data_IF_459945875548
#
_entry.id   IF_459945875548
#
_cell.length_a   1.000
_cell.length_b   1.000
_cell.length_c   1.000
_cell.angle_alpha   90.00
_cell.angle_beta   90.00
_cell.angle_gamma   90.00
#
_symmetry.space_group_name_H-M   'P 1'
#
loop_
_entity.id
_entity.type
_entity.pdbx_description
1 polymer ?
#
# COMPACT_ATOMS: atom_id res chain seq x y z
N UNK A 1 26.85 65.70 52.25
CA UNK A 1 27.14 65.43 50.53
C UNK A 1 28.39 65.12 50.16
N UNK A 2 28.05 63.59 49.88
CA UNK A 2 28.51 63.40 48.59
C UNK A 2 28.67 61.60 48.18
N UNK A 3 27.64 61.42 47.09
CA UNK A 3 27.38 59.85 47.29
C UNK A 3 28.20 59.06 46.57
N UNK A 4 28.01 57.89 47.21
CA UNK A 4 28.86 56.40 46.44
C UNK A 4 28.18 55.93 45.51
N UNK A 5 27.95 55.87 44.37
CA UNK A 5 27.73 55.75 43.10
C UNK A 5 28.63 53.72 42.78
N UNK A 6 27.08 52.72 43.49
CA UNK A 6 28.14 51.49 43.14
C UNK A 6 27.42 50.77 41.93
N UNK A 7 27.79 50.73 40.95
CA UNK A 7 27.46 50.08 40.00
C UNK A 7 27.55 48.35 40.00
N UNK A 8 26.64 48.26 40.16
CA UNK A 8 26.27 46.64 40.06
C UNK A 8 26.32 46.03 38.43
N UNK A 9 26.72 45.59 37.73
CA UNK A 9 27.36 44.96 36.88
C UNK A 9 26.70 43.71 36.83
N UNK A 10 25.07 43.72 36.06
CA UNK A 10 24.74 42.65 36.10
C UNK A 10 24.64 41.49 35.38
N UNK A 11 26.06 40.76 35.07
CA UNK A 11 25.69 39.80 33.97
C UNK A 11 25.27 38.65 33.73
N UNK A 12 24.64 39.09 32.71
CA UNK A 12 23.08 37.80 32.39
C UNK A 12 24.18 37.07 31.39
N UNK A 13 24.55 35.94 32.21
CA UNK A 13 24.37 34.80 31.64
C UNK A 13 23.66 34.23 30.70
N UNK A 14 23.69 34.20 29.47
CA UNK A 14 22.63 33.82 28.26
C UNK A 14 22.84 32.12 28.60
N UNK A 15 22.16 31.72 28.99
CA UNK A 15 21.99 30.17 28.80
C UNK A 15 21.09 30.11 27.47
N UNK A 16 22.08 29.76 26.57
CA UNK A 16 21.82 29.43 25.43
C UNK A 16 20.84 28.02 25.74
N UNK A 17 19.53 27.92 25.80
CA UNK A 17 19.20 26.77 25.73
C UNK A 17 19.02 26.36 24.09
N UNK A 18 19.64 25.03 24.68
CA UNK A 18 19.67 24.34 22.93
C UNK A 18 18.11 23.96 22.79
N UNK A 19 17.50 24.50 21.98
CA UNK A 19 16.34 24.55 21.36
C UNK A 19 16.57 22.75 20.79
N UNK A 20 15.45 22.47 20.75
CA UNK A 20 15.72 21.01 20.44
C UNK A 20 15.46 20.93 18.77
N UNK A 21 16.91 21.15 17.83
CA UNK A 21 17.10 21.22 16.49
C UNK A 21 15.59 20.65 15.50
N UNK A 22 15.28 19.23 15.95
CA UNK A 22 14.37 18.55 15.58
C UNK A 22 13.15 18.05 15.68
N UNK A 23 11.75 18.15 15.16
CA UNK A 23 10.83 17.72 15.85
C UNK A 23 9.95 16.59 15.70
N UNK A 24 9.64 15.80 16.16
CA UNK A 24 8.58 14.51 16.12
C UNK A 24 7.47 14.54 15.94
N UNK A 25 6.18 14.07 15.53
CA UNK A 25 4.48 14.42 15.19
C UNK A 25 3.86 13.25 14.82
N UNK A 26 4.34 12.18 14.97
CA UNK A 26 3.38 11.22 14.47
C UNK A 26 2.92 10.38 16.23
N UNK A 27 1.69 10.31 16.16
CA UNK A 27 0.99 9.58 17.37
C UNK A 27 1.21 8.23 17.06
N UNK A 28 1.26 7.43 18.01
CA UNK A 28 1.73 6.28 18.15
C UNK A 28 0.18 5.93 18.47
N UNK A 29 -0.54 4.77 17.88
CA UNK A 29 -1.76 4.42 17.87
C UNK A 29 -1.84 3.23 17.13
N UNK A 30 -1.98 2.13 18.50
CA UNK A 30 -2.19 0.46 17.85
C UNK A 30 -3.69 0.04 17.05
N UNK A 31 -4.48 0.65 17.70
CA UNK A 31 -5.79 0.53 17.02
C UNK A 31 -6.05 1.01 15.57
N UNK A 32 -5.97 1.96 15.62
CA UNK A 32 -6.44 3.11 14.31
C UNK A 32 -5.35 2.19 13.15
N UNK A 33 -4.04 1.63 13.65
CA UNK A 33 -3.45 1.07 12.49
C UNK A 33 -4.04 -0.33 12.10
N UNK A 34 -4.33 -0.71 13.24
CA UNK A 34 -5.19 -2.34 12.86
C UNK A 34 -6.09 -2.54 12.26
N UNK A 35 -7.14 -1.26 11.86
CA UNK A 35 -8.18 -0.78 11.36
C UNK A 35 -7.59 -0.88 9.82
N UNK A 36 -6.36 -0.74 9.16
CA UNK A 36 -5.68 -0.51 7.88
C UNK A 36 -5.92 -1.80 7.35
N UNK A 37 -6.38 -1.92 6.08
CA UNK A 37 -6.05 -3.16 5.19
C UNK A 37 -4.46 -3.82 5.59
N UNK A 38 -4.49 -5.13 5.64
CA UNK A 38 -3.11 -5.22 5.45
C UNK A 38 -2.93 -6.27 3.95
N UNK A 39 -2.17 -5.71 3.31
CA UNK A 39 -1.42 -7.13 2.10
C UNK A 39 -1.86 -7.82 2.23
N UNK A 40 -2.38 -8.85 1.08
CA UNK A 40 -3.07 -10.37 0.59
C UNK A 40 -1.08 -10.60 1.14
N UNK A 41 -0.78 -12.16 1.88
CA UNK A 41 -0.14 -12.11 1.85
C UNK A 41 0.64 -13.33 0.50
N UNK A 42 1.45 -12.94 -0.24
CA UNK A 42 1.78 -13.92 -0.97
C UNK A 42 2.41 -14.62 -0.81
N UNK A 43 2.77 -16.10 -1.91
CA UNK A 43 3.26 -16.92 -2.27
C UNK A 43 5.02 -16.96 -1.27
N UNK A 44 5.59 -18.21 -0.65
CA UNK A 44 6.75 -17.72 0.05
C UNK A 44 7.86 -17.33 -0.72
N UNK A 45 7.65 -18.26 -2.30
CA UNK A 45 9.06 -17.65 -3.19
C UNK A 45 8.68 -16.31 -3.92
N UNK A 46 7.96 -15.23 -3.69
CA UNK A 46 7.82 -13.74 -3.85
C UNK A 46 8.47 -12.93 -2.65
N UNK A 47 8.86 -13.67 -1.73
CA UNK A 47 9.87 -13.18 -0.93
C UNK A 47 11.17 -13.53 -0.89
N UNK A 48 11.34 -14.67 -1.22
CA UNK A 48 12.91 -15.57 -1.61
C UNK A 48 13.92 -15.18 -2.37
N UNK A 49 12.62 -14.16 -3.98
CA UNK A 49 12.85 -14.26 -4.98
C UNK A 49 13.47 -12.29 -4.83
N UNK A 50 14.24 -12.03 -4.25
CA UNK A 50 14.16 -10.59 -4.87
C UNK A 50 15.69 -10.45 -4.30
N UNK A 51 15.83 -8.78 -4.90
CA UNK A 51 17.05 -8.43 -5.33
C UNK A 51 17.77 -8.65 -4.24
N UNK A 52 18.94 -8.98 -4.22
CA UNK A 52 20.05 -8.34 -2.57
C UNK A 52 19.51 -6.90 -2.07
N UNK A 53 19.43 -5.60 -3.19
CA UNK A 53 19.77 -4.31 -2.75
C UNK A 53 18.05 -3.77 -4.40
N UNK A 54 17.34 -2.98 -3.38
CA UNK A 54 16.79 -2.13 -4.28
C UNK A 54 16.62 -0.51 -4.00
N UNK A 55 16.89 0.28 -4.69
CA UNK A 55 16.68 1.57 -4.52
C UNK A 55 15.66 2.87 -5.04
N UNK A 56 14.96 3.46 -4.49
CA UNK A 56 13.89 4.51 -4.90
C UNK A 56 14.75 5.73 -4.81
N UNK A 57 16.15 5.97 -4.33
CA UNK A 57 16.96 7.24 -4.35
C UNK A 57 16.68 8.23 -5.34
N UNK A 58 17.18 6.95 -6.61
CA UNK A 58 16.86 8.24 -7.76
C UNK A 58 15.68 9.14 -7.80
N UNK A 59 14.41 8.85 -7.88
CA UNK A 59 13.23 9.61 -7.47
C UNK A 59 12.87 9.98 -6.62
N UNK A 60 13.54 10.02 -5.46
CA UNK A 60 13.49 10.95 -4.10
C UNK A 60 13.81 12.67 -4.73
N UNK A 61 13.22 13.84 -4.05
CA UNK A 61 13.11 14.86 -4.02
C UNK A 61 14.18 15.36 -2.87
N UNK A 62 15.08 16.24 -3.09
CA UNK A 62 15.98 17.13 -1.85
C UNK A 62 15.11 16.77 -0.83
N UNK A 63 15.89 16.39 0.21
CA UNK A 63 15.09 16.27 1.76
C UNK A 63 15.10 17.78 1.77
N UNK A 64 14.08 17.98 2.03
CA UNK A 64 13.77 19.57 3.47
C UNK A 64 13.33 19.33 4.92
N UNK A 65 13.03 20.14 5.49
CA UNK A 65 13.09 20.06 6.87
C UNK A 65 11.44 20.49 6.75
N UNK A 66 11.08 19.86 8.14
CA UNK A 66 9.82 20.26 8.99
C UNK A 66 9.84 21.45 9.77
N UNK A 67 11.29 21.80 9.81
CA UNK A 67 11.59 22.58 10.93
C UNK A 67 10.94 21.90 12.66
N UNK A 68 10.63 22.98 13.59
CA UNK A 68 10.05 23.20 14.68
C UNK A 68 8.69 22.58 14.69
N UNK A 69 7.73 22.14 13.39
CA UNK A 69 6.75 21.66 13.67
C UNK A 69 6.53 20.33 13.83
N UNK A 70 5.01 19.64 14.24
CA UNK A 70 4.85 18.07 14.63
C UNK A 70 4.29 17.98 12.91
N UNK A 71 5.00 18.00 12.62
CA UNK A 71 4.43 18.13 10.58
C UNK A 71 5.08 17.07 9.82
N UNK A 72 5.73 16.12 10.27
CA UNK A 72 6.85 14.90 9.88
C UNK A 72 5.61 13.77 8.85
N UNK A 73 4.35 13.37 9.74
CA UNK A 73 3.23 12.52 8.77
C UNK A 73 2.90 13.45 7.43
N UNK A 74 2.85 14.40 7.30
CA UNK A 74 2.58 15.28 5.70
C UNK A 74 4.00 14.94 5.17
N UNK A 75 5.06 15.59 5.71
CA UNK A 75 6.31 15.09 5.30
C UNK A 75 6.55 13.92 4.62
N UNK A 76 6.10 12.81 5.34
CA UNK A 76 6.55 11.22 5.36
C UNK A 76 5.76 10.69 4.23
N UNK A 77 4.35 11.41 4.32
CA UNK A 77 3.25 11.24 3.02
C UNK A 77 3.45 11.75 1.77
N UNK A 78 3.54 13.49 2.42
CA UNK A 78 3.15 13.82 0.68
C UNK A 78 4.10 14.52 -0.51
N UNK A 79 5.45 14.86 1.28
CA UNK A 79 6.30 15.57 -0.01
C UNK A 79 7.68 14.15 -0.17
N UNK A 80 7.49 13.03 0.57
CA UNK A 80 8.86 11.96 0.38
C UNK A 80 7.59 11.28 -0.73
N UNK A 81 6.75 10.28 0.06
CA UNK A 81 6.40 9.04 -0.74
C UNK A 81 5.82 9.44 -1.93
N UNK A 82 4.77 10.64 -1.87
CA UNK A 82 3.62 10.60 -2.72
C UNK A 82 4.63 11.15 -4.07
N UNK A 83 5.26 12.42 -3.92
CA UNK A 83 6.40 12.70 -4.61
C UNK A 83 7.14 11.48 -5.60
N UNK A 84 7.49 10.57 -4.80
CA UNK A 84 8.77 9.09 -5.22
C UNK A 84 7.32 8.79 -6.08
N UNK A 85 6.28 8.35 -6.14
CA UNK A 85 5.25 7.82 -6.60
C UNK A 85 5.13 8.81 -8.27
N UNK A 86 4.74 9.65 -7.56
CA UNK A 86 4.72 10.79 -9.47
C UNK A 86 6.03 10.80 -9.77
N UNK A 87 7.36 10.99 -9.63
CA UNK A 87 8.37 10.64 -10.33
C UNK A 87 8.32 9.92 -10.94
N UNK A 88 8.58 8.40 -10.37
CA UNK A 88 8.67 7.04 -10.97
C UNK A 88 7.60 7.11 -12.01
N UNK A 89 6.28 7.55 -11.88
CA UNK A 89 5.33 7.26 -12.73
C UNK A 89 5.36 8.25 -13.99
N UNK A 90 6.15 9.16 -13.85
CA UNK A 90 6.89 10.68 -15.10
C UNK A 90 8.24 9.76 -15.50
N UNK A 91 8.82 9.11 -15.07
CA UNK A 91 10.19 8.53 -15.58
C UNK A 91 11.03 9.83 -15.19
N UNK A 92 10.91 10.83 -14.21
CA UNK A 92 11.90 12.08 -13.84
C UNK A 92 13.11 11.37 -12.86
N UNK A 93 14.29 11.77 -13.24
CA UNK A 93 15.28 11.27 -12.28
C UNK A 93 16.32 12.88 -12.03
N UNK A 94 15.59 14.22 -12.96
CA UNK A 94 16.21 15.10 -12.46
C UNK A 94 16.04 15.53 -11.46
N UNK A 95 16.83 15.83 -10.01
CA UNK A 95 16.46 15.55 -8.70
C UNK A 95 15.88 17.40 -8.64
N UNK A 96 16.23 18.60 -9.33
CA UNK A 96 15.64 19.60 -9.53
C UNK A 96 14.57 19.43 -9.63
N UNK A 97 14.26 18.73 -11.43
CA UNK A 97 12.57 18.60 -11.72
C UNK A 97 11.83 17.68 -10.39
N UNK A 98 12.38 17.02 -9.76
CA UNK A 98 11.62 16.28 -8.80
C UNK A 98 11.25 16.96 -7.56
N UNK A 99 12.03 17.74 -7.34
CA UNK A 99 12.13 18.61 -6.09
C UNK A 99 10.60 20.08 -6.58
N UNK A 100 11.31 20.39 -7.39
CA UNK A 100 10.21 21.52 -8.25
C UNK A 100 8.48 20.93 -8.17
N UNK A 101 8.58 19.47 -8.44
CA UNK A 101 7.22 19.08 -8.44
C UNK A 101 6.87 18.00 -7.27
N UNK A 102 6.94 18.43 -5.97
CA UNK A 102 6.96 17.93 -4.66
C UNK A 102 4.91 18.38 -4.15
N UNK A 103 5.11 17.41 -3.44
CA UNK A 103 3.56 17.63 -2.99
C UNK A 103 3.31 18.35 -1.47
N UNK A 104 2.56 19.17 -1.37
CA UNK A 104 2.20 19.95 -0.36
C UNK A 104 2.38 19.31 1.33
N UNK A 105 2.91 19.37 2.62
CA UNK A 105 2.68 18.63 3.28
C UNK A 105 2.21 19.44 5.06
N UNK A 106 2.30 20.25 4.44
CA UNK A 106 1.35 21.80 5.05
C UNK A 106 -0.23 21.48 5.29
N UNK A 107 -0.46 20.98 3.40
CA UNK A 107 -1.99 20.61 3.12
C UNK A 107 -2.16 19.65 3.94
N UNK A 108 -1.50 18.53 3.62
CA UNK A 108 -1.89 17.43 3.90
C UNK A 108 -2.09 17.39 5.32
N UNK A 109 -0.96 18.04 6.18
CA UNK A 109 -1.08 18.20 7.72
C UNK A 109 -2.36 19.44 8.05
N UNK A 110 -2.72 20.09 7.59
CA UNK A 110 -3.72 21.14 8.42
C UNK A 110 -5.25 20.41 7.64
N UNK A 111 -5.24 19.05 7.24
CA UNK A 111 -6.95 17.93 6.73
C UNK A 111 -6.48 16.84 7.98
N UNK A 112 -5.43 16.51 9.07
CA UNK A 112 -5.49 15.46 9.79
C UNK A 112 -4.89 16.26 10.94
N UNK A 113 -4.62 17.34 11.41
CA UNK A 113 -4.59 18.08 13.01
C UNK A 113 -5.94 18.37 13.60
N UNK A 114 -5.05 18.07 14.99
CA UNK A 114 -6.29 18.47 16.04
C UNK A 114 -6.82 19.88 15.49
N UNK A 115 -8.08 20.30 15.40
CA UNK A 115 -8.48 21.68 15.80
C UNK A 115 -8.43 22.84 16.44
N UNK A 116 -7.54 22.23 17.53
CA UNK A 116 -7.19 22.95 18.40
C UNK A 116 -5.48 23.00 18.39
N UNK A 117 -4.87 22.46 17.37
CA UNK A 117 -3.77 22.89 17.25
C UNK A 117 -2.97 23.90 15.99
N UNK A 118 -3.26 24.76 16.52
CA UNK A 118 -2.98 26.36 16.24
C UNK A 118 -1.66 26.93 15.63
N UNK A 119 -0.04 25.90 16.17
CA UNK A 119 0.80 26.01 15.83
C UNK A 119 1.13 25.03 15.51
N UNK A 120 0.86 24.20 14.82
CA UNK A 120 1.27 23.02 14.39
C UNK A 120 2.17 22.16 15.15
N UNK A 121 1.89 21.92 16.73
CA UNK A 121 2.64 21.22 17.69
C UNK A 121 2.81 20.08 17.69
N UNK A 122 1.35 19.80 17.39
CA UNK A 122 0.72 17.83 18.03
C UNK A 122 0.99 17.65 16.86
N UNK A 123 1.17 16.22 17.59
CA UNK A 123 1.08 15.10 16.06
C UNK A 123 -0.01 14.77 15.38
N UNK A 124 -0.14 13.46 14.60
CA UNK A 124 -1.27 12.69 13.97
C UNK A 124 -0.60 11.67 13.43
N UNK A 125 -2.00 10.55 12.69
CA UNK A 125 -1.80 9.75 12.21
C UNK A 125 -1.59 9.34 10.55
N UNK A 126 -0.68 8.73 10.23
CA UNK A 126 -0.21 8.15 9.09
C UNK A 126 -1.83 7.87 8.35
N UNK A 127 -2.36 6.97 9.08
CA UNK A 127 -3.29 7.03 8.29
C UNK A 127 -4.69 7.49 7.99
N UNK A 128 -4.41 9.04 8.52
CA UNK A 128 -5.58 10.02 7.91
C UNK A 128 -4.73 10.44 7.28
N UNK A 129 -3.62 10.87 7.00
CA UNK A 129 -2.80 11.64 5.98
C UNK A 129 -3.27 10.27 4.68
N UNK A 130 -3.33 9.00 4.53
CA UNK A 130 -3.44 8.29 3.70
C UNK A 130 -4.91 8.15 3.12
N UNK A 131 -5.67 8.54 4.00
CA UNK A 131 -7.06 8.69 3.72
C UNK A 131 -7.41 9.99 3.30
N UNK A 132 -6.98 11.07 2.93
CA UNK A 132 -6.66 12.41 2.46
C UNK A 132 -6.05 12.01 1.83
N UNK A 133 -5.13 11.42 0.55
CA UNK A 133 -4.66 11.38 -0.29
C UNK A 133 -5.42 10.62 -0.97
N UNK A 134 -6.68 9.33 -0.90
CA UNK A 134 -7.32 8.91 -1.27
C UNK A 134 -8.16 9.29 -1.49
N UNK A 135 -8.76 10.29 -0.70
CA UNK A 135 -10.54 11.28 -0.77
C UNK A 135 -10.42 12.59 -1.31
N UNK A 136 -9.11 13.01 -1.20
CA UNK A 136 -8.85 14.61 -1.76
C UNK A 136 -7.96 14.70 -2.61
N UNK A 137 -6.53 13.35 -2.84
CA UNK A 137 -5.20 14.20 -3.11
C UNK A 137 -4.72 15.15 -2.66
N UNK A 138 -3.60 15.07 -3.03
CA UNK A 138 -2.92 16.66 -2.42
C UNK A 138 -2.11 17.71 -3.63
N UNK A 139 -2.44 18.66 -2.92
CA UNK A 139 -1.79 19.68 -4.15
C UNK A 139 -0.21 19.64 -4.18
N UNK A 140 0.98 20.67 -5.30
CA UNK A 140 2.27 20.64 -5.34
C UNK A 140 2.32 21.57 -4.20
N UNK A 141 3.46 21.22 -3.78
CA UNK A 141 4.74 22.26 -2.55
C UNK A 141 4.30 24.02 -3.05
N UNK A 142 4.53 23.84 -4.75
CA UNK A 142 4.05 25.42 -4.88
C UNK A 142 3.11 26.13 -5.23
N UNK A 143 1.71 25.09 -4.82
CA UNK A 143 1.09 25.77 -4.27
C UNK A 143 0.45 26.11 -3.51
N UNK A 144 1.08 25.41 -1.96
CA UNK A 144 0.73 25.83 -1.21
C UNK A 144 2.37 25.73 0.24
N UNK A 145 3.35 26.15 -0.02
CA UNK A 145 4.77 26.00 0.13
C UNK A 145 4.60 26.75 1.71
N UNK A 146 4.39 25.87 2.62
CA UNK A 146 4.68 25.94 4.06
C UNK A 146 3.90 24.82 4.90
N UNK A 147 5.20 24.50 6.10
CA UNK A 147 4.55 23.34 7.14
C UNK A 147 3.49 23.08 7.55
N UNK A 148 2.93 24.38 8.38
CA UNK A 148 2.31 24.84 9.14
C UNK A 148 1.57 25.82 8.41
N UNK A 149 -0.14 25.62 7.99
CA UNK A 149 -1.19 26.28 7.22
C UNK A 149 -2.28 26.71 7.98
N UNK A 150 -2.47 28.05 8.13
CA UNK A 150 -3.41 28.63 9.04
C UNK A 150 -5.06 28.45 8.45
N UNK A 151 -4.90 28.07 6.86
CA UNK A 151 -5.95 28.36 6.35
C UNK A 151 -6.13 27.45 4.62
N UNK A 152 -6.79 26.61 3.94
CA UNK A 152 -6.95 26.35 2.65
C UNK A 152 -7.46 27.28 1.64
N UNK A 153 -7.26 27.80 1.57
CA UNK A 153 -8.39 28.53 -0.61
C UNK A 153 -9.20 26.99 -0.66
N UNK A 154 -9.84 27.63 -1.07
CA UNK A 154 -11.32 26.72 -1.66
C UNK A 154 -10.64 26.31 -3.56
N UNK A 155 -10.07 26.99 -4.23
CA UNK A 155 -9.58 26.68 -5.13
C UNK A 155 -8.53 25.70 -4.94
N UNK A 156 -7.42 25.44 -4.09
CA UNK A 156 -6.57 24.20 -3.91
C UNK A 156 -7.06 22.93 -3.86
N UNK A 157 -7.99 22.74 -3.39
CA UNK A 157 -9.07 21.58 -3.20
C UNK A 157 -9.46 21.15 -4.53
N UNK A 158 -9.15 22.16 -5.69
CA UNK A 158 -9.26 21.33 -7.07
C UNK A 158 -7.87 20.87 -8.06
N UNK A 159 -6.97 21.62 -7.02
CA UNK A 159 -5.80 21.20 -7.46
C UNK A 159 -5.07 19.72 -7.03
N UNK A 160 -5.65 19.80 -5.85
CA UNK A 160 -5.64 18.61 -4.73
C UNK A 160 -6.01 17.12 -5.35
N UNK A 161 -7.40 17.36 -6.22
CA UNK A 161 -8.24 16.56 -6.48
C UNK A 161 -7.06 15.62 -7.88
N UNK A 162 -6.63 16.31 -8.69
CA UNK A 162 -6.15 15.45 -9.56
C UNK A 162 -5.02 14.69 -9.18
N UNK A 163 -4.39 14.71 -7.80
CA UNK A 163 -3.16 13.64 -7.44
C UNK A 163 -3.64 12.61 -6.60
N UNK A 164 -4.67 11.97 -6.42
CA UNK A 164 -4.97 11.04 -5.85
C UNK A 164 -4.31 9.86 -5.74
N UNK A 165 -4.03 8.93 -4.70
CA UNK A 165 -4.01 7.76 -4.71
C UNK A 165 -4.84 7.11 -4.67
N UNK A 166 -4.61 5.58 -5.31
CA UNK A 166 -5.58 4.75 -5.51
C UNK A 166 -6.01 4.33 -3.73
N UNK A 167 -5.05 4.01 -3.13
CA UNK A 167 -5.23 3.33 -1.75
C UNK A 167 -4.18 3.65 -1.00
N UNK A 168 -4.15 2.68 0.44
CA UNK A 168 -3.08 2.42 1.07
C UNK A 168 -3.55 0.83 2.09
N UNK A 169 -2.49 0.70 2.38
CA UNK A 169 -2.27 -0.83 2.96
C UNK A 169 -1.52 -1.17 3.98
N UNK A 170 -1.33 -1.60 5.07
CA UNK A 170 -0.39 -1.67 5.59
C UNK A 170 0.69 -3.10 5.53
N UNK A 171 1.87 -2.96 5.66
CA UNK A 171 2.68 -4.04 5.18
C UNK A 171 2.93 -5.21 6.42
N UNK A 172 2.69 -5.15 7.52
CA UNK A 172 2.66 -5.81 8.45
C UNK A 172 1.90 -5.71 9.87
N UNK A 173 1.95 -6.72 10.58
CA UNK A 173 0.72 -6.32 11.82
C UNK A 173 2.33 -6.33 13.00
N UNK A 174 0.79 -6.17 13.97
CA UNK A 174 2.15 -6.12 15.47
C UNK A 174 2.60 -7.10 15.83
N UNK A 175 1.86 -8.29 15.67
CA UNK A 175 1.93 -9.31 16.13
C UNK A 175 3.25 -10.59 14.87
N UNK A 176 3.70 -9.41 14.02
CA UNK A 176 4.96 -10.74 12.98
C UNK A 176 5.77 -10.45 13.62
N UNK A 177 6.60 -11.33 13.41
CA UNK A 177 8.12 -11.74 13.58
C UNK A 177 8.88 -10.80 12.88
N UNK A 178 10.48 -10.44 13.55
CA UNK A 178 10.81 -9.40 12.43
C UNK A 178 11.00 -9.97 10.76
N UNK A 179 11.34 -11.28 10.89
CA UNK A 179 11.96 -11.29 9.80
C UNK A 179 10.43 -11.51 8.83
N UNK A 180 8.90 -11.07 8.74
CA UNK A 180 7.95 -10.71 8.25
C UNK A 180 8.07 -9.44 7.91
N UNK A 181 7.81 -8.63 8.87
CA UNK A 181 8.56 -6.90 8.89
C UNK A 181 9.26 -6.97 7.56
N UNK A 182 10.30 -7.44 7.89
CA UNK A 182 11.71 -7.52 6.79
C UNK A 182 11.18 -8.03 5.33
N UNK A 183 10.86 -8.96 5.48
CA UNK A 183 9.78 -9.43 4.15
C UNK A 183 9.44 -8.99 3.30
N UNK A 184 8.23 -8.01 3.96
CA UNK A 184 6.96 -7.07 3.45
C UNK A 184 8.22 -6.11 3.12
N UNK A 185 8.48 -5.45 3.78
CA UNK A 185 9.34 -4.16 3.76
C UNK A 185 10.13 -4.55 1.89
N UNK A 186 11.03 -5.82 2.38
CA UNK A 186 11.68 -5.40 1.03
C UNK A 186 10.67 -6.09 -0.22
N UNK A 187 9.67 -6.53 -0.47
CA UNK A 187 9.11 -6.81 -1.18
C UNK A 187 8.42 -5.18 -1.64
N UNK A 188 8.00 -4.93 -1.17
CA UNK A 188 7.22 -3.30 -1.37
C UNK A 188 8.25 -2.65 -2.13
N UNK A 189 9.20 -2.45 -1.99
CA UNK A 189 10.57 -1.55 -2.02
C UNK A 189 11.61 -1.89 -3.25
N UNK A 190 11.60 -3.73 -3.36
CA UNK A 190 11.62 -4.00 -4.58
C UNK A 190 10.62 -4.00 -5.73
N UNK A 191 9.35 -4.29 -5.72
CA UNK A 191 8.63 -3.33 -6.80
C UNK A 191 8.26 -1.82 -6.69
N UNK A 192 9.55 -1.29 -5.99
CA UNK A 192 9.59 0.07 -6.23
C UNK A 192 8.67 0.98 -5.85
N UNK A 193 7.87 0.59 -4.68
CA UNK A 193 6.86 1.12 -3.94
C UNK A 193 7.42 2.08 -2.93
N UNK A 194 7.49 3.29 -2.45
CA UNK A 194 8.06 4.26 -1.27
C UNK A 194 7.37 3.48 -0.08
N UNK A 195 7.85 3.55 0.92
CA UNK A 195 7.15 2.73 2.19
C UNK A 195 7.14 4.33 3.27
N UNK A 196 5.89 4.71 4.11
CA UNK A 196 5.96 5.56 4.90
C UNK A 196 5.74 4.83 6.28
N UNK A 197 6.74 4.95 7.28
CA UNK A 197 6.66 4.04 8.01
C UNK A 197 6.41 5.03 9.40
N UNK A 198 5.52 4.34 10.73
CA UNK A 198 6.02 5.04 12.02
C UNK A 198 6.99 4.11 12.74
N UNK A 199 7.80 5.14 12.93
CA UNK A 199 9.31 4.89 14.07
C UNK A 199 8.84 5.06 14.91
N UNK A 200 9.31 4.56 16.40
CA UNK A 200 10.00 5.38 17.89
C UNK A 200 11.04 5.81 17.41
N UNK A 201 10.93 6.82 17.92
CA UNK A 201 12.80 7.69 17.90
C UNK A 201 13.41 7.98 19.37
N UNK A 202 14.49 7.31 19.24
CA UNK A 202 15.05 8.00 20.91
C UNK A 202 16.14 8.78 20.43
N UNK A 203 16.56 9.26 21.61
CA UNK A 203 18.19 10.16 21.96
C UNK A 203 18.58 10.18 20.49
N UNK A 204 19.48 8.87 20.31
CA UNK A 204 20.78 8.26 19.66
C UNK A 204 20.16 8.55 17.75
N UNK A 205 19.16 8.25 17.88
CA UNK A 205 18.33 8.92 16.56
C UNK A 205 18.83 10.20 15.95
N UNK A 206 18.36 11.24 17.05
CA UNK A 206 18.47 12.69 16.49
C UNK A 206 19.78 13.20 16.19
N UNK A 207 20.86 12.55 16.63
CA UNK A 207 22.38 12.28 16.40
C UNK A 207 22.89 11.97 15.87
N UNK A 208 22.40 10.67 14.81
CA UNK A 208 22.73 10.22 13.34
C UNK A 208 23.00 10.59 12.35
N UNK A 209 24.07 10.43 11.88
CA UNK A 209 24.97 10.89 10.73
C UNK A 209 24.56 10.10 9.40
N UNK A 210 25.42 9.23 8.95
CA UNK A 210 25.13 8.15 7.96
C UNK A 210 24.24 7.23 8.18
N UNK A 211 24.36 6.57 9.12
CA UNK A 211 24.00 5.54 10.07
C UNK A 211 23.59 5.43 11.70
N UNK A 212 22.31 4.83 11.40
CA UNK A 212 22.06 5.19 13.02
C UNK A 212 21.93 3.37 13.93
N UNK A 213 23.11 3.89 14.78
CA UNK A 213 23.04 2.48 16.05
C UNK A 213 22.42 2.93 16.92
N UNK A 214 21.07 2.39 17.58
CA UNK A 214 20.32 2.67 19.08
C UNK A 214 21.84 2.55 20.17
N UNK A 215 21.06 2.73 20.96
CA UNK A 215 21.76 3.13 22.59
C UNK A 215 20.60 2.46 22.90
N UNK A 216 19.52 2.69 22.77
CA UNK A 216 18.29 2.53 24.08
C UNK A 216 17.73 1.33 23.41
N UNK A 217 16.75 0.71 24.84
CA UNK A 217 16.01 -0.29 24.86
C UNK A 217 15.06 0.29 23.62
N UNK A 218 14.27 -0.97 22.97
CA UNK A 218 13.55 -0.40 21.70
C UNK A 218 11.95 -0.67 22.65
N UNK A 219 11.71 -1.40 23.94
CA UNK A 219 10.36 -1.84 24.79
C UNK A 219 10.15 -0.53 25.69
N UNK A 220 11.39 0.72 25.22
CA UNK A 220 10.42 1.86 26.25
C UNK A 220 9.89 2.86 25.22
N UNK A 221 9.03 3.69 25.96
CA UNK A 221 8.38 5.02 25.43
C UNK A 221 9.32 6.29 25.03
N UNK A 222 8.92 5.97 23.62
CA UNK A 222 9.72 7.40 23.14
C UNK A 222 9.10 8.49 22.15
N UNK A 223 9.46 9.23 21.59
CA UNK A 223 8.11 9.95 20.79
C UNK A 223 8.01 9.27 19.33
N UNK A 224 6.63 9.38 18.83
CA UNK A 224 6.91 9.00 17.59
C UNK A 224 7.09 9.58 16.21
N UNK A 225 7.62 9.42 15.04
CA UNK A 225 8.34 9.64 13.80
C UNK A 225 7.80 9.23 13.03
N UNK A 226 7.61 9.71 11.71
CA UNK A 226 6.77 9.31 10.54
C UNK A 226 8.21 9.76 9.32
N UNK A 227 8.44 8.74 8.64
CA UNK A 227 9.94 8.87 8.01
C UNK A 227 9.34 8.18 6.58
N UNK A 228 9.98 8.43 5.69
CA UNK A 228 9.80 7.10 4.09
C UNK A 228 10.97 6.34 3.73
N UNK A 229 10.72 4.99 3.89
CA UNK A 229 12.01 3.82 3.36
C UNK A 229 11.43 4.30 1.66
N UNK A 230 13.35 4.40 1.36
CA UNK A 230 13.21 4.32 0.06
C UNK A 230 13.74 2.99 -0.38
N UNK A 231 15.04 2.26 0.07
CA UNK A 231 15.68 0.98 -0.56
C UNK A 231 16.37 0.39 0.64
N UNK A 232 16.96 -0.65 0.61
CA UNK A 232 17.22 -1.76 0.87
C UNK A 232 18.35 -2.26 0.28
N UNK A 233 19.41 -2.81 1.32
CA UNK A 233 20.59 -3.25 0.94
C UNK A 233 21.21 -4.19 1.60
N UNK A 234 21.18 -5.86 1.54
CA UNK A 234 21.24 -6.84 2.16
C UNK A 234 23.24 -6.98 3.20
N UNK A 235 23.94 -6.33 1.88
CA UNK A 235 25.34 -6.16 1.83
C UNK A 235 25.82 -4.79 3.46
N UNK A 236 24.44 -3.91 3.00
CA UNK A 236 25.22 -2.89 3.95
C UNK A 236 24.76 -3.09 5.02
N UNK A 237 26.24 -2.61 6.13
CA UNK A 237 26.17 -3.15 7.32
C UNK A 237 25.88 -4.50 8.04
N UNK A 238 25.53 -5.33 6.94
CA UNK A 238 24.83 -6.65 7.33
C UNK A 238 23.26 -6.53 6.87
N UNK A 239 22.82 -5.62 6.01
CA UNK A 239 21.19 -5.90 5.96
C UNK A 239 21.08 -4.36 7.17
N UNK A 240 20.75 -3.59 5.71
CA UNK A 240 19.79 -2.43 6.09
C UNK A 240 18.71 -2.09 5.12
N UNK A 241 17.89 -1.24 5.80
CA UNK A 241 17.40 0.18 5.04
C UNK A 241 17.77 1.33 5.17
N UNK A 242 17.36 2.13 3.79
CA UNK A 242 17.41 3.99 3.44
C UNK A 242 16.22 4.47 3.94
N UNK A 243 16.60 5.57 4.52
CA UNK A 243 15.38 5.85 5.03
C UNK A 243 15.31 7.31 4.62
N UNK A 244 14.25 8.44 4.12
CA UNK A 244 14.23 9.48 4.34
C UNK A 244 13.64 10.42 5.16
N UNK A 245 14.35 11.54 5.53
CA UNK A 245 14.25 12.12 6.87
C UNK A 245 13.24 13.33 6.11
N UNK A 246 12.58 14.17 6.98
CA UNK A 246 12.27 15.28 6.88
C UNK A 246 13.12 16.64 7.72
N UNK A 247 14.33 16.20 7.84
CA UNK A 247 14.84 17.19 9.21
C UNK A 247 16.21 18.37 7.83
N UNK A 248 15.88 18.05 6.66
CA UNK A 248 16.70 19.06 5.72
C UNK A 248 17.73 18.02 5.28
N UNK A 249 18.69 18.53 4.32
CA UNK A 249 19.79 17.69 4.32
C UNK A 249 21.28 17.85 5.07
N UNK A 250 21.22 19.28 5.42
CA UNK A 250 22.16 18.97 6.90
C UNK A 250 21.95 17.63 7.82
N UNK A 251 21.13 17.27 8.46
CA UNK A 251 20.70 16.12 8.96
C UNK A 251 20.81 15.09 8.47
N UNK A 252 21.76 13.76 8.80
CA UNK A 252 22.02 12.60 8.72
C UNK A 252 23.04 12.59 7.43
N UNK A 253 22.79 11.43 6.39
CA UNK A 253 23.89 11.17 5.19
C UNK A 253 22.65 12.62 4.18
N UNK A 254 22.71 13.78 3.76
CA UNK A 254 22.25 14.46 3.10
C UNK A 254 20.76 14.54 3.38
N UNK A 255 20.19 14.37 4.63
CA UNK A 255 18.96 14.21 4.48
C UNK A 255 17.92 12.48 5.00
N UNK A 256 19.26 11.49 4.81
CA UNK A 256 18.63 9.64 4.73
C UNK A 256 19.47 9.24 5.76
N UNK A 257 19.21 8.47 5.79
CA UNK A 257 19.69 7.22 7.09
C UNK A 257 19.96 5.77 6.43
N UNK A 258 20.48 4.99 7.01
CA UNK A 258 20.98 3.60 7.17
C UNK A 258 20.21 3.35 8.34
N UNK A 259 19.61 1.92 8.30
CA UNK A 259 18.86 1.33 10.07
C UNK A 259 19.13 -0.11 9.42
N UNK A 260 19.93 -0.95 10.48
CA UNK A 260 19.98 -2.29 10.31
C UNK A 260 18.51 -3.11 10.16
N UNK A 261 18.33 -4.34 9.64
CA UNK A 261 17.11 -4.67 9.67
C UNK A 261 16.54 -5.06 11.28
N UNK A 262 17.69 -5.45 11.79
CA UNK A 262 16.23 -5.55 13.20
C UNK A 262 16.49 -4.64 14.12
N UNK A 263 17.39 -3.26 14.12
CA UNK A 263 16.80 -2.36 14.36
C UNK A 263 15.56 -1.84 13.90
N UNK A 264 15.60 -1.91 12.45
CA UNK A 264 14.39 -1.49 12.46
C UNK A 264 13.38 -2.11 12.42
N UNK A 265 13.39 -3.51 12.63
CA UNK A 265 12.37 -4.62 13.43
C UNK A 265 11.38 -3.88 14.84
N UNK A 266 12.66 -3.95 15.30
CA UNK A 266 12.51 -3.46 16.84
C UNK A 266 12.02 -1.78 17.39
N UNK A 267 12.24 -0.99 16.30
CA UNK A 267 11.84 0.81 16.86
C UNK A 267 10.68 0.99 15.30
N UNK A 268 10.20 0.42 14.73
CA UNK A 268 9.61 0.52 13.79
C UNK A 268 7.64 0.09 14.47
N UNK A 269 6.88 0.78 14.56
CA UNK A 269 5.87 0.94 14.74
C UNK A 269 5.17 0.07 13.34
N UNK A 270 4.87 0.78 12.87
CA UNK A 270 3.98 0.89 11.54
C UNK A 270 4.64 1.46 10.37
N UNK A 271 4.00 0.66 9.03
CA UNK A 271 4.48 0.31 7.40
C UNK A 271 3.51 0.44 6.99
N UNK A 272 3.53 1.91 6.09
CA UNK A 272 2.26 2.02 4.74
C UNK A 272 2.55 1.90 3.35
N UNK A 273 1.95 1.41 2.85
CA UNK A 273 2.17 1.01 1.01
C UNK A 273 1.45 2.12 0.56
N UNK A 274 2.06 2.97 -0.13
CA UNK A 274 1.16 3.90 -0.88
C UNK A 274 0.17 2.94 -2.46
N UNK A 275 -0.48 2.89 -2.74
CA UNK A 275 -1.10 2.15 -3.64
C UNK A 275 -1.29 3.19 -5.21
N UNK A 276 -0.60 3.25 -5.95
CA UNK A 276 -0.76 3.61 -7.16
C UNK A 276 -0.54 3.22 -8.23
N UNK A 277 -1.74 3.37 -9.18
CA UNK A 277 -1.98 2.30 -10.32
C UNK A 277 -1.71 3.66 -11.86
N UNK A 278 -0.05 2.94 -12.09
CA UNK A 278 0.49 4.18 -13.13
C UNK A 278 -0.70 3.96 -14.34
N UNK A 279 -0.72 5.40 -15.16
CA UNK A 279 -1.81 5.34 -16.36
C UNK A 279 -0.59 4.79 -17.22
N UNK A 280 -1.52 3.72 -17.83
CA UNK A 280 -1.43 3.37 -19.11
C UNK A 280 -1.70 3.70 -20.35
N UNK A 281 -1.15 4.28 -21.78
CA UNK A 281 -1.87 4.19 -22.85
C UNK A 281 -2.72 3.70 -23.32
N UNK A 282 -3.99 4.45 -23.65
CA UNK A 282 -4.94 3.34 -24.29
C UNK A 282 -4.54 2.29 -25.46
N UNK A 283 -5.04 1.27 -25.33
CA UNK A 283 -4.71 -0.50 -25.85
C UNK A 283 -3.75 -1.07 -25.40
N UNK A 284 -2.88 -0.80 -24.58
CA UNK A 284 -1.90 -1.29 -23.53
C UNK A 284 -2.44 -2.17 -22.89
N UNK A 285 -2.44 -3.70 -22.79
CA UNK A 285 -2.56 -3.80 -21.49
C UNK A 285 -2.49 -3.63 -20.27
N UNK A 286 -3.25 -3.36 -19.28
CA UNK A 286 -3.65 -2.93 -18.09
C UNK A 286 -4.33 -3.56 -17.12
N UNK A 287 -4.35 -4.49 -17.22
CA UNK A 287 -5.31 -5.80 -16.58
C UNK A 287 -4.50 -7.09 -17.13
N UNK A 288 -4.37 -7.96 -16.18
CA UNK A 288 -4.30 -9.53 -16.64
C UNK A 288 -3.84 -10.19 -15.28
N UNK A 289 -3.90 -11.45 -15.66
CA UNK A 289 -3.89 -13.02 -14.44
C UNK A 289 -4.36 -14.23 -14.57
N UNK A 290 -4.19 -15.07 -14.13
CA UNK A 290 -4.24 -16.11 -13.99
C UNK A 290 -4.44 -17.20 -12.93
N UNK A 291 -5.24 -18.42 -12.58
CA UNK A 291 -5.68 -18.93 -12.02
C UNK A 291 -5.36 -20.40 -12.43
N UNK A 292 -5.06 -20.89 -10.94
CA UNK A 292 -4.86 -22.43 -11.30
C UNK A 292 -5.71 -22.94 -9.70
N UNK A 293 -5.86 -23.77 -10.43
CA UNK A 293 -6.56 -25.23 -9.05
C UNK A 293 -5.64 -26.32 -9.25
N UNK A 294 -5.13 -26.73 -7.75
CA UNK A 294 -3.73 -27.72 -7.58
C UNK A 294 -4.21 -28.72 -6.56
N UNK A 295 -4.67 -29.80 -6.35
CA UNK A 295 -5.06 -31.01 -5.61
C UNK A 295 -4.14 -31.41 -4.92
N UNK A 296 -4.19 -31.78 -3.45
CA UNK A 296 -3.12 -32.02 -2.82
C UNK A 296 -1.99 -33.16 -3.58
N UNK A 297 -2.96 -33.47 -3.58
CA UNK A 297 -1.61 -34.37 -4.52
C UNK A 297 -0.43 -33.86 -5.82
N UNK A 298 -0.54 -32.17 -5.71
CA UNK A 298 0.04 -31.73 -7.18
C UNK A 298 -0.32 -31.81 -8.36
N UNK A 299 -0.93 -32.33 -8.47
CA UNK A 299 -1.62 -32.29 -9.74
C UNK A 299 -3.12 -31.11 -10.26
N UNK A 300 -2.42 -30.11 -11.54
CA UNK A 300 -3.42 -29.39 -11.58
C UNK A 300 -5.16 -29.80 -12.10
N UNK A 301 -5.97 -29.16 -11.45
CA UNK A 301 -7.65 -29.63 -11.89
C UNK A 301 -7.70 -29.26 -13.30
N UNK A 302 -7.65 -29.36 -14.57
CA UNK A 302 -7.50 -29.06 -15.60
C UNK A 302 -8.75 -28.84 -16.03
N UNK A 303 -9.12 -27.31 -16.77
CA UNK A 303 -10.31 -26.45 -17.33
C UNK A 303 -10.35 -26.40 -18.64
N UNK A 304 -11.30 -26.60 -19.38
CA UNK A 304 -11.96 -25.99 -20.61
C UNK A 304 -12.84 -24.98 -20.30
N UNK A 305 -11.98 -24.03 -21.91
CA UNK A 305 -12.69 -22.57 -21.92
C UNK A 305 -14.18 -22.90 -22.68
N UNK A 306 -15.16 -22.40 -22.35
CA UNK A 306 -16.54 -23.85 -22.41
C UNK A 306 -16.97 -22.36 -23.54
N UNK A 307 -17.19 -21.47 -23.50
CA UNK A 307 -17.65 -19.72 -24.11
C UNK A 307 -16.96 -18.35 -23.78
N UNK A 308 -16.78 -17.80 -24.52
CA UNK A 308 -17.00 -16.12 -24.59
C UNK A 308 -17.90 -15.60 -24.42
N UNK A 309 -18.63 -15.71 -23.22
CA UNK A 309 -19.62 -14.57 -22.96
C UNK A 309 -19.23 -12.87 -23.73
N UNK A 310 -20.35 -11.95 -24.34
CA UNK A 310 -19.56 -11.00 -24.75
C UNK A 310 -18.44 -10.05 -23.70
N UNK A 311 -18.38 -10.73 -22.15
CA UNK A 311 -17.44 -9.98 -21.61
C UNK A 311 -17.27 -10.33 -20.00
N UNK A 312 -17.56 -11.82 -20.32
CA UNK A 312 -17.30 -12.73 -19.19
C UNK A 312 -16.54 -14.21 -19.71
N UNK A 313 -15.47 -14.42 -18.86
CA UNK A 313 -14.83 -15.82 -19.20
C UNK A 313 -15.01 -16.98 -18.71
N UNK A 314 -15.56 -17.83 -19.41
CA UNK A 314 -15.89 -18.85 -18.83
C UNK A 314 -15.52 -20.17 -18.91
N UNK A 315 -14.67 -20.78 -17.89
CA UNK A 315 -14.20 -21.92 -17.89
C UNK A 315 -14.73 -23.51 -16.84
N UNK A 316 -14.92 -24.17 -17.64
CA UNK A 316 -15.31 -25.50 -16.53
C UNK A 316 -14.36 -26.80 -16.54
N UNK A 317 -14.70 -27.29 -15.18
CA UNK A 317 -13.44 -27.98 -15.02
C UNK A 317 -13.47 -29.38 -16.01
N UNK A 318 -12.35 -29.89 -16.40
CA UNK A 318 -12.98 -31.43 -17.34
C UNK A 318 -13.73 -32.50 -16.89
N UNK A 319 -13.18 -32.76 -15.57
CA UNK A 319 -13.75 -33.72 -15.23
C UNK A 319 -14.27 -33.57 -13.87
N UNK A 320 -15.36 -34.19 -13.29
CA UNK A 320 -15.64 -33.91 -11.91
C UNK A 320 -14.93 -34.48 -10.71
N UNK A 321 -15.44 -33.80 -9.67
CA UNK A 321 -14.57 -33.89 -8.46
C UNK A 321 -15.29 -34.26 -7.37
N UNK A 322 -15.16 -35.61 -6.35
CA UNK A 322 -15.86 -35.99 -5.59
C UNK A 322 -15.89 -35.29 -3.99
N UNK A 323 -16.84 -35.41 -3.07
CA UNK A 323 -16.87 -35.07 -1.67
C UNK A 323 -15.11 -35.30 -1.08
N UNK A 324 -14.55 -34.64 -0.06
CA UNK A 324 -13.58 -34.63 0.35
C UNK A 324 -11.86 -34.45 -0.43
N UNK A 325 -12.55 -34.13 -1.82
CA UNK A 325 -11.80 -33.46 -2.19
C UNK A 325 -10.81 -32.01 -2.03
N UNK A 326 -9.62 -32.70 -1.92
CA UNK A 326 -8.92 -31.47 -1.35
C UNK A 326 -8.11 -30.92 -2.41
N UNK A 327 -8.19 -28.71 -2.38
CA UNK A 327 -7.31 -28.48 -3.04
C UNK A 327 -6.70 -27.27 -2.95
N UNK A 328 -5.93 -26.71 -3.59
CA UNK A 328 -5.76 -25.06 -4.08
C UNK A 328 -5.82 -24.37 -4.80
N UNK A 329 -6.53 -23.41 -4.62
CA UNK A 329 -6.56 -21.76 -5.47
C UNK A 329 -5.17 -21.14 -5.86
N UNK A 330 -4.51 -20.57 -6.46
CA UNK A 330 -3.74 -19.87 -6.98
C UNK A 330 -4.01 -19.26 -8.03
N UNK A 331 -4.35 -17.43 -7.47
CA UNK A 331 -4.53 -16.11 -7.53
C UNK A 331 -3.16 -15.41 -8.57
N UNK A 332 -3.24 -15.61 -9.49
CA UNK A 332 -1.87 -14.04 -10.14
C UNK A 332 -2.51 -12.86 -10.75
N UNK A 333 -1.25 -11.96 -10.77
CA UNK A 333 -1.49 -11.20 -11.89
C UNK A 333 -0.47 -10.32 -11.89
N UNK A 334 0.06 -9.98 -13.45
CA UNK A 334 1.28 -9.38 -13.71
C UNK A 334 1.21 -7.71 -13.66
N UNK A 335 -0.22 -6.96 -13.84
CA UNK A 335 -0.53 -5.93 -14.15
C UNK A 335 -1.38 -5.43 -12.65
N UNK A 336 -1.05 -4.58 -12.07
CA UNK A 336 -1.77 -3.80 -10.70
C UNK A 336 -3.38 -3.52 -10.75
N UNK A 337 -4.27 -4.44 -9.83
CA UNK A 337 -5.10 -4.27 -9.87
C UNK A 337 -5.73 -4.71 -8.62
N UNK A 338 -7.34 -4.49 -8.09
CA UNK A 338 -8.04 -5.33 -6.72
C UNK A 338 -8.18 -6.28 -7.64
N UNK A 339 -7.91 -7.30 -6.69
CA UNK A 339 -8.37 -8.86 -7.20
C UNK A 339 -9.63 -8.64 -5.92
N UNK A 340 -10.92 -9.44 -6.47
CA UNK A 340 -12.24 -10.19 -5.34
C UNK A 340 -12.52 -11.70 -6.25
N UNK A 341 -12.56 -12.18 -5.10
CA UNK A 341 -13.20 -13.75 -5.51
C UNK A 341 -14.19 -13.81 -4.88
N UNK A 342 -15.47 -14.56 -5.35
CA UNK A 342 -16.54 -14.64 -4.99
C UNK A 342 -17.33 -15.89 -5.64
N UNK A 343 -17.68 -16.89 -4.24
CA UNK A 343 -17.85 -18.30 -5.06
C UNK A 343 -19.42 -18.28 -4.64
N UNK A 344 -20.30 -19.12 -5.56
CA UNK A 344 -21.58 -19.52 -5.66
C UNK A 344 -21.67 -20.93 -5.61
N UNK A 345 -22.94 -21.45 -5.59
CA UNK A 345 -23.91 -23.11 -5.91
C UNK A 345 -24.86 -22.47 -6.49
N UNK A 346 -25.69 -23.66 -6.55
CA UNK A 346 -26.89 -23.82 -7.09
C UNK A 346 -28.08 -23.35 -6.48
N UNK A 347 -27.72 -22.89 -5.07
CA UNK A 347 -28.76 -21.85 -4.31
C UNK A 347 -28.62 -20.90 -4.42
N UNK A 348 -27.31 -20.72 -5.91
CA UNK A 348 -27.32 -18.76 -6.04
C UNK A 348 -27.33 -17.36 -4.89
N UNK A 349 -26.95 -18.04 -3.80
CA UNK A 349 -26.04 -17.48 -2.81
C UNK A 349 -24.65 -17.04 -3.00
N UNK A 350 -23.97 -15.88 -2.89
CA UNK A 350 -22.68 -15.50 -2.86
C UNK A 350 -22.09 -15.66 -1.26
N UNK A 351 -20.31 -16.25 -1.76
CA UNK A 351 -20.02 -15.85 -0.17
C UNK A 351 -18.46 -15.25 -1.01
N UNK A 352 -17.73 -14.72 0.00
CA UNK A 352 -16.08 -13.97 -0.06
C UNK A 352 -15.62 -15.12 0.04
N UNK A 353 -14.40 -15.48 -1.47
CA UNK A 353 -13.45 -16.24 -1.20
C UNK A 353 -12.08 -15.28 -0.86
N UNK A 354 -11.87 -14.22 -1.91
CA UNK A 354 -10.70 -13.19 -1.73
C UNK A 354 -11.79 -11.96 -2.10
N UNK A 355 -10.97 -10.84 -1.12
CA UNK A 355 -10.64 -10.84 0.25
C UNK A 355 -11.55 -12.00 1.66
N UNK A 356 -10.53 -12.84 2.16
CA UNK A 356 -11.71 -13.69 2.79
C UNK A 356 -11.94 -12.89 4.23
N UNK A 357 -11.43 -11.71 4.41
CA UNK A 357 -12.00 -10.70 5.26
C UNK A 357 -11.68 -9.03 5.17
N UNK A 358 -12.47 -8.27 6.14
CA UNK A 358 -12.74 -6.86 5.85
C UNK A 358 -10.99 -6.30 6.18
N UNK A 359 -10.33 -6.75 7.12
CA UNK A 359 -9.04 -6.57 7.08
C UNK A 359 -7.93 -6.67 6.05
N UNK A 360 -8.25 -7.44 5.21
CA UNK A 360 -7.10 -7.83 4.05
C UNK A 360 -7.76 -6.83 3.28
N UNK A 361 -6.44 -6.01 2.54
CA UNK A 361 -6.67 -5.46 1.25
C UNK A 361 -6.75 -6.25 0.09
N UNK A 362 -7.78 -5.87 -1.21
CA UNK A 362 -8.28 -6.58 -2.44
C UNK A 362 -6.90 -6.17 -3.28
N UNK A 363 -5.66 -5.30 -2.89
CA UNK A 363 -5.06 -4.51 -3.62
C UNK A 363 -4.06 -5.71 -4.46
N UNK A 364 -3.39 -5.53 -4.95
CA UNK A 364 -2.27 -7.22 -5.88
C UNK A 364 -1.56 -5.79 -6.82
N UNK A 365 -0.75 -5.00 -6.21
CA UNK A 365 -0.08 -3.89 -6.85
C UNK A 365 1.37 -3.94 -7.52
N UNK A 366 1.71 -5.63 -7.81
CA UNK A 366 3.05 -6.10 -7.77
C UNK A 366 3.24 -6.17 -9.44
N UNK A 367 4.30 -6.39 -10.11
CA UNK A 367 4.34 -7.15 -11.31
C UNK A 367 4.29 -8.34 -11.37
N UNK A 368 4.48 -9.61 -9.91
CA UNK A 368 4.42 -10.57 -9.80
C UNK A 368 3.63 -10.64 -8.39
N UNK A 369 2.12 -10.88 -8.31
CA UNK A 369 1.30 -11.34 -7.01
C UNK A 369 1.41 -12.73 -7.29
N UNK A 370 1.71 -13.45 -6.73
CA UNK A 370 0.80 -14.94 -6.36
C UNK A 370 0.15 -15.17 -5.15
N UNK A 371 -0.99 -15.56 -5.15
CA UNK A 371 -0.95 -15.98 -4.12
C UNK A 371 -2.38 -16.97 -3.68
N UNK A 372 -1.44 -17.86 -2.79
CA UNK A 372 -2.50 -19.22 -2.34
C UNK A 372 -3.74 -19.26 -1.43
N UNK A 373 -4.70 -19.54 -1.74
CA UNK A 373 -6.25 -19.83 -0.64
C UNK A 373 -5.93 -21.43 -0.82
N UNK A 374 -6.55 -21.40 0.51
CA UNK A 374 -6.39 -20.78 2.09
C UNK A 374 -5.28 -19.94 2.20
N UNK A 375 -4.05 -20.36 1.83
CA UNK A 375 -2.74 -20.35 2.11
C UNK A 375 -1.74 -21.15 1.62
N UNK A 376 -0.53 -21.16 1.86
CA UNK A 376 0.51 -22.83 1.65
C UNK A 376 0.34 -24.02 2.15
N UNK A 377 -0.19 -23.60 3.48
CA UNK A 377 -0.05 -24.84 4.50
C UNK A 377 -1.54 -25.30 4.66
N UNK A 378 -2.61 -24.99 4.24
CA UNK A 378 -4.10 -25.33 3.80
C UNK A 378 -4.69 -25.74 2.60
N UNK A 379 -5.21 -26.30 2.97
CA UNK A 379 -6.51 -26.84 1.68
C UNK A 379 -7.81 -26.41 1.77
N UNK A 380 -8.41 -26.34 0.88
CA UNK A 380 -10.11 -26.37 0.54
C UNK A 380 -10.27 -27.64 0.35
N UNK A 381 -10.98 -28.02 1.11
CA UNK A 381 -11.89 -29.36 1.28
C UNK A 381 -13.49 -29.27 0.50
N UNK A 382 -13.89 -29.68 -0.49
CA UNK A 382 -15.12 -30.05 -0.61
C UNK A 382 -15.86 -30.81 0.12
N UNK A 383 -16.86 -30.38 1.07
CA UNK A 383 -18.38 -30.79 1.70
C UNK A 383 -19.11 -32.02 0.51
N UNK A 384 -20.18 -32.13 1.60
CA UNK A 384 -20.92 -33.05 1.10
C UNK A 384 -21.70 -32.53 0.36
N UNK A 385 -21.77 -31.29 -0.01
CA UNK A 385 -22.91 -31.07 -0.74
C UNK A 385 -22.85 -30.90 -2.10
N UNK A 386 -23.33 -32.22 -2.84
CA UNK A 386 -23.01 -32.27 -4.31
C UNK A 386 -23.95 -31.28 -5.13
N UNK A 387 -23.37 -31.17 -6.41
CA UNK A 387 -23.90 -30.21 -7.31
C UNK A 387 -23.28 -29.49 -8.08
N UNK A 388 -22.89 -28.40 -8.45
CA UNK A 388 -22.45 -27.01 -9.15
C UNK A 388 -21.57 -26.61 -8.62
N UNK A 389 -20.60 -26.03 -8.70
CA UNK A 389 -19.83 -24.84 -7.64
C UNK A 389 -19.32 -24.07 -8.66
N UNK A 390 -19.46 -22.77 -8.80
CA UNK A 390 -19.14 -21.74 -9.43
C UNK A 390 -17.85 -20.59 -8.37
N UNK A 391 -17.00 -20.51 -9.19
CA UNK A 391 -15.93 -19.23 -8.81
C UNK A 391 -15.86 -18.32 -9.75
N UNK A 392 -16.11 -16.96 -9.45
CA UNK A 392 -15.93 -15.70 -10.12
C UNK A 392 -14.94 -14.74 -9.37
N UNK A 393 -13.78 -14.28 -10.52
CA UNK A 393 -12.35 -13.97 -10.15
C UNK A 393 -12.79 -12.37 -10.81
N UNK A 394 -12.86 -11.54 -9.97
CA UNK A 394 -12.86 -10.02 -10.59
C UNK A 394 -11.29 -9.60 -10.74
N UNK A 395 -10.80 -8.84 -11.30
CA UNK A 395 -9.71 -7.78 -11.77
C UNK A 395 -10.43 -6.37 -11.74
N UNK A 396 -9.95 -5.70 -11.49
CA UNK A 396 -10.43 -4.44 -11.36
C UNK A 396 -8.98 -3.23 -10.92
N UNK A 397 -8.92 -1.84 -11.99
CA UNK A 397 -8.93 -1.24 -11.93
C UNK A 397 -9.23 -0.07 -11.22
N UNK A 398 -10.29 -0.28 -10.42
CA UNK A 398 -10.90 0.38 -9.52
C UNK A 398 -11.09 -0.40 -7.75
N UNK A 399 -11.50 0.15 -6.82
CA UNK A 399 -11.83 -0.46 -5.73
C UNK A 399 -13.18 -0.88 -5.57
N UNK A 400 -13.81 -2.37 -5.63
CA UNK A 400 -15.34 -2.70 -6.06
C UNK A 400 -16.02 -2.30 -4.68
N UNK A 401 -17.17 -1.70 -4.91
CA UNK A 401 -18.51 -2.32 -3.94
C UNK A 401 -18.97 -4.14 -3.62
N UNK A 402 -17.68 -4.32 -3.27
CA UNK A 402 -18.07 -5.74 -3.69
C UNK A 402 -19.55 -6.40 -2.41
N UNK A 403 -19.97 -5.55 -1.37
CA UNK A 403 -21.17 -5.53 -0.69
C UNK A 403 -21.98 -5.28 -1.47
N UNK A 404 -21.76 -4.65 -2.24
CA UNK A 404 -22.94 -3.97 -3.58
C UNK A 404 -23.02 -5.00 -4.38
N UNK A 405 -22.35 -5.10 -4.86
CA UNK A 405 -22.48 -6.28 -6.34
C UNK A 405 -23.27 -7.67 -5.84
N UNK A 406 -22.33 -8.30 -5.01
CA UNK A 406 -23.14 -9.68 -3.99
C UNK A 406 -24.62 -8.84 -3.62
N UNK A 407 -25.15 -8.15 -3.15
CA UNK A 407 -26.65 -7.66 -2.97
C UNK A 407 -27.16 -7.34 -4.36
N UNK A 408 -26.35 -7.13 -5.59
CA UNK A 408 -27.23 -7.14 -6.84
C UNK A 408 -26.85 -8.16 -7.50
N UNK A 409 -26.25 -9.09 -7.50
CA UNK A 409 -26.67 -10.49 -7.94
C UNK A 409 -27.67 -11.31 -7.39
N UNK A 410 -28.20 -11.39 -6.14
CA UNK A 410 -28.91 -11.77 -5.55
C UNK A 410 -30.70 -11.59 -6.39
N UNK A 411 -30.91 -10.23 -6.95
CA UNK A 411 -31.79 -9.74 -7.80
C UNK A 411 -31.92 -10.27 -8.79
N UNK A 412 -31.42 -10.55 -9.77
CA UNK A 412 -31.08 -11.73 -10.85
C UNK A 412 -31.10 -13.02 -10.73
N UNK A 413 -31.88 -13.78 -11.44
CA UNK A 413 -31.86 -15.42 -11.80
C UNK A 413 -31.37 -15.51 -12.90
N UNK A 414 -30.77 -16.80 -13.13
CA UNK A 414 -30.05 -17.30 -13.76
C UNK A 414 -28.38 -17.79 -13.65
N UNK A 415 -27.50 -18.29 -14.98
CA UNK A 415 -26.47 -18.35 -14.86
C UNK A 415 -25.40 -17.23 -13.80
N UNK A 416 -24.37 -17.48 -12.99
CA UNK A 416 -23.46 -16.87 -11.75
C UNK A 416 -22.96 -15.83 -13.54
N UNK A 417 -22.63 -16.55 -14.62
CA UNK A 417 -22.04 -15.50 -15.91
C UNK A 417 -23.07 -14.40 -15.91
N UNK A 418 -24.39 -15.32 -16.03
CA UNK A 418 -25.13 -13.64 -16.69
C UNK A 418 -25.61 -13.05 -15.88
N UNK A 419 -25.43 -12.88 -14.82
CA UNK A 419 -26.12 -12.18 -13.34
C UNK A 419 -24.57 -10.98 -13.30
N UNK A 420 -23.60 -11.73 -13.09
CA UNK A 420 -21.96 -10.49 -13.59
C UNK A 420 -22.18 -10.25 -14.72
N UNK A 421 -22.02 -10.01 -15.66
CA UNK A 421 -22.80 -9.49 -16.80
C UNK A 421 -23.67 -8.40 -16.98
N UNK A 422 -24.91 -8.84 -16.16
CA UNK A 422 -25.55 -8.08 -16.13
C UNK A 422 -25.71 -6.76 -14.84
N UNK A 423 -25.57 -7.36 -13.98
CA UNK A 423 -24.96 -6.45 -12.57
C UNK A 423 -23.48 -5.50 -13.12
N UNK A 424 -22.87 -5.66 -14.20
CA UNK A 424 -21.40 -5.20 -13.82
C UNK A 424 -21.04 -4.99 -15.28
N UNK A 425 -22.24 -4.89 -16.43
CA UNK A 425 -22.32 -4.63 -17.74
C UNK A 425 -21.24 -2.74 -18.15
N UNK A 426 -21.73 -2.51 -17.39
CA UNK A 426 -20.57 -0.66 -17.39
C UNK A 426 -19.69 -1.05 -17.24
N UNK A 427 -18.87 -1.91 -16.01
CA UNK A 427 -17.37 -1.93 -16.15
C UNK A 427 -16.94 -2.97 -16.58
N UNK A 428 -16.92 -4.04 -17.21
CA UNK A 428 -17.05 -5.29 -17.26
C UNK A 428 -16.46 -4.86 -18.81
N UNK A 429 -14.89 -5.18 -19.46
CA UNK A 429 -13.74 -5.19 -20.39
C UNK A 429 -14.91 -6.11 -21.49
N UNK A 430 -14.51 -5.53 -22.76
CA UNK A 430 -15.41 -6.15 -24.23
C UNK A 430 -14.47 -6.89 -24.50
N UNK A 431 -15.03 -8.36 -25.03
CA UNK A 431 -14.40 -9.50 -25.60
C UNK A 431 -13.15 -8.63 -26.45
N UNK A 432 -13.39 -8.12 -27.23
CA UNK A 432 -12.44 -7.77 -28.37
C UNK A 432 -11.39 -7.19 -27.59
N UNK A 433 -11.53 -6.45 -26.47
CA UNK A 433 -10.28 -5.83 -25.81
C UNK A 433 -9.56 -7.05 -24.45
N UNK A 434 -10.05 -8.22 -24.49
CA UNK A 434 -9.70 -9.50 -23.58
C UNK A 434 -8.95 -10.25 -24.57
N UNK A 435 -8.09 -10.99 -24.28
CA UNK A 435 -7.48 -12.24 -24.93
C UNK A 435 -7.72 -13.04 -23.48
N UNK A 436 -8.05 -14.17 -23.50
CA UNK A 436 -8.29 -15.31 -22.61
C UNK A 436 -7.66 -16.85 -22.67
N UNK A 437 -7.14 -17.75 -22.23
CA UNK A 437 -6.28 -18.37 -22.82
C UNK A 437 -7.13 -19.84 -22.49
N UNK A 438 -7.25 -20.38 -23.94
CA UNK A 438 -7.80 -21.69 -24.23
C UNK A 438 -8.09 -22.85 -22.83
N UNK A 439 -7.17 -23.24 -22.91
CA UNK A 439 -6.36 -24.43 -22.00
C UNK A 439 -5.89 -23.78 -20.42
N UNK A 440 -5.14 -22.50 -20.57
CA UNK A 440 -4.89 -22.22 -19.05
C UNK A 440 -5.85 -20.81 -18.91
N UNK A 441 -6.58 -20.83 -17.58
CA UNK A 441 -7.08 -19.85 -17.02
C UNK A 441 -6.66 -18.51 -16.66
N UNK A 442 -5.92 -17.85 -17.80
CA UNK A 442 -5.59 -16.77 -17.77
C UNK A 442 -5.55 -15.57 -18.68
N UNK A 443 -5.64 -14.65 -18.38
CA UNK A 443 -6.09 -13.30 -19.41
C UNK A 443 -5.22 -12.29 -19.63
N UNK A 444 -5.30 -11.42 -20.22
CA UNK A 444 -4.74 -9.92 -20.68
C UNK A 444 -5.39 -9.38 -21.19
N UNK A 445 -6.06 -8.26 -20.67
CA UNK A 445 -6.79 -7.01 -21.19
C UNK A 445 -5.92 -5.78 -21.05
N UNK A 446 -7.07 -5.27 -22.58
CA UNK A 446 -7.10 -3.37 -22.38
C UNK A 446 -8.15 -2.90 -21.48
N UNK A 447 -8.14 -2.23 -20.41
CA UNK A 447 -9.52 -1.78 -19.83
C UNK A 447 -10.25 -1.13 -21.10
N UNK A 448 -9.45 -0.26 -21.94
CA UNK A 448 -10.40 0.62 -23.24
C UNK A 448 -11.43 1.58 -22.52
N UNK A 449 -11.32 2.24 -21.43
CA UNK A 449 -12.62 2.69 -20.69
C UNK A 449 -13.28 2.02 -19.62
N UNK A 450 -12.79 0.87 -19.62
CA UNK A 450 -14.20 0.08 -18.59
C UNK A 450 -13.30 0.18 -17.45
N UNK A 451 -13.31 -1.32 -16.68
CA UNK A 451 -12.58 -1.22 -15.17
C UNK A 451 -12.51 -2.67 -14.74
N UNK A 452 -13.02 -3.69 -15.22
CA UNK A 452 -13.54 -5.20 -14.34
C UNK A 452 -12.70 -6.10 -15.41
N UNK A 453 -11.89 -7.06 -15.81
CA UNK A 453 -11.73 -8.34 -15.96
C UNK A 453 -12.62 -9.75 -15.21
N UNK A 454 -13.48 -10.43 -15.72
CA UNK A 454 -13.83 -11.47 -14.89
C UNK A 454 -13.81 -12.28 -15.47
N UNK A 455 -13.46 -13.74 -14.74
CA UNK A 455 -13.55 -14.97 -14.72
C UNK A 455 -14.57 -15.79 -14.05
N UNK A 456 -15.22 -16.90 -14.84
CA UNK A 456 -15.89 -17.56 -13.67
C UNK A 456 -15.37 -18.90 -14.35
N UNK A 457 -15.17 -19.73 -13.13
CA UNK A 457 -15.42 -21.36 -13.30
C UNK A 457 -15.90 -22.21 -12.40
N UNK A 458 -16.87 -23.40 -13.45
CA UNK A 458 -17.53 -23.87 -12.86
C UNK A 458 -16.69 -25.30 -12.45
N UNK A 459 -17.17 -26.34 -11.15
CA UNK A 459 -16.55 -27.48 -10.71
C UNK A 459 -17.80 -28.23 -10.62
N UNK A 460 -17.58 -29.41 -11.46
CA UNK A 460 -18.88 -30.59 -11.02
C UNK A 460 -18.70 -31.10 -9.53
N UNK A 461 -19.03 -31.26 -8.83
CA UNK A 461 -18.93 -31.77 -7.62
C UNK A 461 -20.53 -33.12 -7.15
N UNK A 462 -19.08 -34.21 -7.23
CA UNK A 462 -19.91 -35.32 -7.22
C UNK A 462 -19.73 -35.92 -6.07
N UNK A 463 -20.96 -36.99 -5.39
CA UNK A 463 -20.62 -38.06 -4.03
C UNK A 463 -18.95 -38.53 -3.85
#
# INVERSE_FOLDING_TARGET
MKHYFLTFLLAMLSVAGFAQEYSLGMEIDDDKYSEVPLKATLMTRDYTSLPAKASLKKWCPIPKSQGRYGTCVGWSSAYAARTIVEAKSRGWTDKQKITSNTFSPGFLYKLIKYKSDYGCKRGSHISDAMQVMVNRGVPKYTVLPTSCVSEIPSTVFNKARTYKIQDYARLFDRGYGKNLKIRSMKKSLAAGHPVVIGMKCPRSFFKAKGFWKPLENPNLRYGGHAMCVIGYDDNKYGGAFEIMNSWGTKWGNGGFIWVKYDDFANFTKYAYEVIYFPKKLPGKIDLSGELKFVLASGKTMEAEYVRQTNKVAYYKMKKPYSSGTQFRMYISNNEPAYVYAIGSDLTEETFMIFPNNSKTSAALTYESNNIAIPGEDYFIKMDNKIGTDYMCFLYSKKKLNIRQIRRQLKRYSGSLVDRIEKVMNNDLVDSKNARFGGEKMKFKAASAGKSVAAIVVEITHVR
#
